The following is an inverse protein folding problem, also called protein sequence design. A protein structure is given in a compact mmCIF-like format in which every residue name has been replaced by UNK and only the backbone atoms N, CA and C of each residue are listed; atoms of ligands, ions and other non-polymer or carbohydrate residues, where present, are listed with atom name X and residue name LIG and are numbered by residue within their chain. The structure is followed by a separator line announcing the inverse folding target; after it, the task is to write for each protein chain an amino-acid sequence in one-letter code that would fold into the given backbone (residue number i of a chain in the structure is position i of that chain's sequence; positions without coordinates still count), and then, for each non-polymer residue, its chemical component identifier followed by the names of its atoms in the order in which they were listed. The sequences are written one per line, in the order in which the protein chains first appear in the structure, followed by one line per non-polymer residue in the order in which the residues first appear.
data_IF_562628930296
#
_entry.id   IF_562628930296
#
_cell.length_a   1.000
_cell.length_b   1.000
_cell.length_c   1.000
_cell.angle_alpha   90.00
_cell.angle_beta   90.00
_cell.angle_gamma   90.00
#
_symmetry.space_group_name_H-M   'P 1'
#
loop_
_entity.id
_entity.type
_entity.pdbx_description
1 polymer ?
#
# COMPACT_ATOMS: atom_id res chain seq x y z
N UNK A 1 4.84 -7.43 -7.04
CA UNK A 1 5.85 -6.27 -7.13
C UNK A 1 6.96 -7.02 -6.19
N UNK A 2 8.08 -6.45 -6.36
CA UNK A 2 8.83 -6.75 -5.33
C UNK A 2 9.08 -5.51 -4.54
N UNK A 3 9.52 -5.32 -2.93
CA UNK A 3 9.22 -4.40 -2.53
C UNK A 3 11.17 -4.27 -1.24
N UNK A 4 11.41 -3.25 -1.64
CA UNK A 4 13.07 -3.27 -1.18
C UNK A 4 12.74 -2.16 -0.09
N UNK A 5 12.50 -2.01 1.24
CA UNK A 5 12.24 -0.84 2.45
C UNK A 5 13.43 -0.30 2.47
N UNK A 6 14.11 0.97 2.62
CA UNK A 6 15.27 1.30 2.91
C UNK A 6 15.16 1.98 4.04
N UNK A 7 13.98 2.94 4.52
CA UNK A 7 13.70 3.68 5.33
C UNK A 7 12.37 4.49 5.04
N UNK A 8 12.31 5.07 6.48
CA UNK A 8 10.73 6.18 6.77
C UNK A 8 9.50 4.89 6.87
N UNK A 9 8.30 5.24 6.03
CA UNK A 9 7.47 4.10 5.69
C UNK A 9 7.54 3.29 5.32
N UNK A 10 7.97 2.41 4.37
CA UNK A 10 8.68 1.90 3.64
C UNK A 10 8.94 0.28 4.26
N UNK A 11 9.38 0.27 5.14
CA UNK A 11 9.36 -0.84 6.23
C UNK A 11 7.91 -1.63 6.79
N UNK A 12 7.29 -0.67 7.19
CA UNK A 12 6.15 -0.50 7.29
C UNK A 12 4.92 -1.23 6.28
N UNK A 13 5.08 -0.43 5.24
CA UNK A 13 4.00 -0.89 3.85
C UNK A 13 4.26 -2.51 3.39
N UNK A 14 6.36 -2.52 2.88
CA UNK A 14 6.03 -3.63 2.84
C UNK A 14 5.54 -4.98 3.68
N UNK A 15 5.73 -4.82 5.03
CA UNK A 15 4.85 -6.11 5.64
C UNK A 15 3.30 -5.99 5.33
N UNK A 16 2.74 -4.86 4.70
CA UNK A 16 1.28 -4.71 4.73
C UNK A 16 1.19 -5.50 2.92
N UNK A 17 1.94 -4.80 2.02
CA UNK A 17 1.96 -5.72 0.90
C UNK A 17 2.29 -7.33 0.77
N UNK A 18 3.16 -7.44 1.45
CA UNK A 18 3.29 -8.94 1.61
C UNK A 18 2.84 -9.74 2.35
N UNK A 19 1.60 -8.83 3.38
CA UNK A 19 0.85 -9.66 4.39
C UNK A 19 -0.25 -9.95 3.40
N UNK A 20 -0.66 -8.93 2.48
CA UNK A 20 -2.04 -9.22 1.45
C UNK A 20 -1.43 -9.87 0.27
N UNK A 21 -0.02 -10.33 0.10
CA UNK A 21 0.44 -11.53 -0.82
C UNK A 21 0.38 -10.88 -2.17
N UNK A 22 1.00 -9.63 -2.56
CA UNK A 22 0.81 -8.46 -3.60
C UNK A 22 2.25 -8.63 -4.04
N UNK A 23 3.23 -8.73 -2.54
CA UNK A 23 4.97 -8.40 -3.18
C UNK A 23 5.58 -9.39 -2.34
N UNK A 24 6.67 -9.48 -2.98
CA UNK A 24 7.44 -10.48 -2.46
C UNK A 24 8.72 -9.02 -1.53
N UNK A 25 8.96 -8.93 -0.15
CA UNK A 25 10.03 -8.30 0.48
C UNK A 25 11.35 -8.74 0.39
N UNK A 26 12.65 -8.09 -0.20
CA UNK A 26 13.95 -7.97 0.14
C UNK A 26 14.22 -7.25 1.18
N UNK A 27 14.97 -7.78 2.08
CA UNK A 27 16.12 -6.63 2.86
C UNK A 27 16.92 -6.79 2.49
N UNK A 28 17.42 -5.34 2.90
CA UNK A 28 18.55 -4.57 2.41
C UNK A 28 20.24 -5.34 2.56
N UNK A 29 19.78 -6.01 3.46
CA UNK A 29 21.12 -6.76 4.31
C UNK A 29 21.01 -8.08 2.86
N UNK A 30 19.77 -8.54 2.64
CA UNK A 30 19.81 -9.80 1.62
C UNK A 30 19.68 -9.75 0.28
N UNK A 31 20.07 -8.54 -0.22
CA UNK A 31 20.32 -8.17 -1.67
C UNK A 31 21.85 -8.35 -1.97
N UNK A 32 21.78 -9.98 -3.25
CA UNK A 32 22.68 -9.96 -4.03
C UNK A 32 21.33 -10.13 -5.64
N UNK A 33 22.58 -10.76 -6.35
CA UNK A 33 22.19 -10.71 -7.74
C UNK A 33 21.37 -12.53 -7.66
N UNK A 34 21.44 -13.45 -6.82
CA UNK A 34 20.61 -14.72 -7.10
C UNK A 34 18.89 -14.19 -6.36
N UNK A 35 19.32 -13.05 -5.10
CA UNK A 35 18.19 -13.42 -4.44
C UNK A 35 16.95 -12.40 -5.26
N UNK A 36 17.58 -11.43 -5.98
CA UNK A 36 17.12 -10.23 -6.74
C UNK A 36 16.36 -11.22 -7.79
N UNK A 37 17.12 -11.96 -8.51
CA UNK A 37 16.74 -12.88 -9.85
C UNK A 37 15.71 -14.27 -8.77
N UNK A 38 15.74 -14.89 -7.87
CA UNK A 38 14.66 -15.69 -7.41
C UNK A 38 13.40 -14.72 -7.06
N UNK A 39 13.41 -13.46 -6.82
CA UNK A 39 12.20 -12.84 -6.36
C UNK A 39 11.68 -12.20 -7.38
N UNK A 40 12.32 -11.83 -9.04
CA UNK A 40 12.08 -12.08 -10.30
C UNK A 40 11.17 -13.42 -10.84
N UNK A 41 11.61 -14.39 -10.30
CA UNK A 41 10.68 -15.38 -11.11
C UNK A 41 9.34 -15.72 -10.11
N UNK A 42 9.80 -15.40 -8.97
CA UNK A 42 8.83 -16.00 -7.88
C UNK A 42 7.72 -14.77 -8.25
N UNK A 43 8.09 -13.88 -8.50
CA UNK A 43 6.90 -12.26 -8.65
C UNK A 43 6.02 -13.05 -10.38
N UNK A 44 7.05 -13.37 -10.94
CA UNK A 44 6.43 -13.68 -12.34
C UNK A 44 5.61 -15.15 -12.96
N UNK A 45 6.32 -15.91 -12.32
CA UNK A 45 5.78 -17.64 -12.56
C UNK A 45 4.04 -17.44 -11.31
N UNK A 46 4.33 -17.38 -10.09
CA UNK A 46 2.95 -17.49 -9.44
C UNK A 46 1.67 -16.07 -9.36
N UNK A 47 1.02 -16.75 -10.47
CA UNK A 47 0.07 -16.14 -10.34
C UNK A 47 -0.87 -15.67 -9.19
N UNK A 48 -0.22 -15.87 -7.92
CA UNK A 48 -0.83 -15.73 -7.04
C UNK A 48 -1.46 -14.08 -6.77
N UNK A 49 -0.02 -13.43 -6.93
CA UNK A 49 0.53 -11.91 -7.20
C UNK A 49 -0.46 -10.86 -8.00
N UNK A 50 -0.50 -11.65 -9.20
CA UNK A 50 -1.83 -11.05 -9.92
C UNK A 50 -3.09 -11.10 -9.75
N UNK A 51 -3.29 -12.09 -9.84
CA UNK A 51 -4.49 -13.16 -9.41
C UNK A 51 -5.25 -11.50 -7.93
N UNK A 52 -4.15 -11.72 -7.11
CA UNK A 52 -4.66 -10.84 -5.50
C UNK A 52 -4.61 -9.25 -5.93
N UNK A 53 -3.77 -9.29 -7.02
CA UNK A 53 -3.43 -7.94 -6.84
C UNK A 53 -5.30 -7.05 -7.93
N UNK A 54 -5.07 -8.06 -8.82
CA UNK A 54 -6.33 -7.61 -9.86
C UNK A 54 -8.01 -7.72 -8.87
N UNK A 55 -7.55 -8.23 -8.01
CA UNK A 55 -8.78 -8.63 -6.75
C UNK A 55 -9.03 -7.29 -5.91
N UNK A 56 -7.98 -6.98 -5.47
CA UNK A 56 -7.93 -6.07 -4.52
C UNK A 56 -8.13 -4.54 -5.52
N UNK A 57 -7.47 -4.42 -7.05
CA UNK A 57 -7.95 -3.26 -7.25
C UNK A 57 -9.55 -3.21 -7.95
N UNK A 58 -9.41 -4.31 -8.23
CA UNK A 58 -11.41 -4.01 -8.58
C UNK A 58 -12.23 -3.68 -6.67
N UNK A 59 -11.75 -4.34 -6.09
CA UNK A 59 -12.52 -3.56 -4.67
C UNK A 59 -12.09 -2.51 -4.22
N UNK A 60 -11.02 -1.77 -4.52
CA UNK A 60 -10.68 -0.14 -4.70
C UNK A 60 -11.74 0.37 -5.59
N UNK A 61 -12.20 0.25 -6.47
CA UNK A 61 -12.43 1.03 -7.45
C UNK A 61 -14.23 0.57 -7.25
N UNK A 62 -15.00 -0.57 -6.44
CA UNK A 62 -15.85 -0.56 -6.31
C UNK A 62 -16.06 -0.40 -4.86
N UNK A 63 -15.43 0.52 -3.89
CA UNK A 63 -15.30 0.71 -2.25
C UNK A 63 -17.00 1.27 -2.59
N UNK A 64 -17.61 1.83 -1.33
CA UNK A 64 -18.99 1.47 -1.21
C UNK A 64 -19.11 3.10 -0.75
N UNK A 65 -18.11 3.98 -0.57
CA UNK A 65 -17.91 5.53 -0.56
C UNK A 65 -16.88 6.26 -1.92
N UNK A 66 -17.45 6.33 -2.32
CA UNK A 66 -16.46 7.22 -3.42
C UNK A 66 -15.09 8.36 -2.95
N UNK A 67 -14.32 8.18 -3.31
CA UNK A 67 -13.34 9.56 -2.72
C UNK A 67 -13.70 10.83 -2.53
N UNK A 68 -14.93 11.50 -3.54
CA UNK A 68 -15.33 12.24 -3.74
C UNK A 68 -16.55 12.62 -2.67
N UNK A 69 -17.03 11.54 -1.96
CA UNK A 69 -17.80 11.89 -1.19
C UNK A 69 -17.34 12.07 0.61
N UNK A 70 -15.87 10.97 0.83
CA UNK A 70 -15.40 11.28 1.60
C UNK A 70 -14.98 13.19 1.41
N UNK A 71 -14.07 13.50 0.53
CA UNK A 71 -13.53 14.74 0.52
C UNK A 71 -14.70 15.64 0.88
N UNK A 72 -16.08 15.57 0.23
CA UNK A 72 -16.66 16.41 0.65
C UNK A 72 -17.62 16.63 2.06
N UNK A 73 -17.42 15.52 2.61
CA UNK A 73 -18.18 15.11 4.20
C UNK A 73 -16.85 15.71 5.26
N UNK A 74 -15.73 15.31 4.90
CA UNK A 74 -14.12 16.56 5.13
C UNK A 74 -14.67 18.05 5.17
N UNK A 75 -14.97 18.38 3.97
CA UNK A 75 -15.28 19.80 4.00
C UNK A 75 -16.17 20.33 4.21
N UNK A 76 -17.47 19.48 4.93
CA UNK A 76 -18.47 20.31 4.93
C UNK A 76 -18.06 20.34 6.72
N UNK A 77 -17.34 19.31 7.09
CA UNK A 77 -17.15 19.17 8.71
C UNK A 77 -15.95 20.22 8.98
N UNK A 78 -14.93 20.34 8.16
CA UNK A 78 -14.12 22.03 8.67
C UNK A 78 -14.77 23.12 8.66
N UNK A 79 -15.78 23.15 7.46
CA UNK A 79 -16.95 24.36 7.55
C UNK A 79 -17.74 24.79 8.46
N UNK A 80 -18.54 23.33 9.22
CA UNK A 80 -18.84 23.70 10.48
C UNK A 80 -18.41 23.83 11.49
N UNK A 81 -16.74 23.14 11.90
CA UNK A 81 -16.06 23.08 13.27
C UNK A 81 -14.84 24.54 12.95
N UNK A 82 -14.77 24.46 11.51
CA UNK A 82 -13.53 25.84 11.34
C UNK A 82 -12.06 25.34 11.62
N UNK A 83 -11.85 24.03 12.70
CA UNK A 83 -10.81 23.65 12.78
C UNK A 83 -10.67 22.51 13.41
N UNK A 84 -10.12 21.34 12.61
CA UNK A 84 -9.42 19.98 13.27
C UNK A 84 -8.85 19.78 13.76
N UNK A 85 -8.51 19.62 15.16
CA UNK A 85 -7.55 20.23 16.01
C UNK A 85 -6.75 18.64 15.88
N UNK A 86 -7.88 17.60 16.15
CA UNK A 86 -6.97 16.45 15.96
C UNK A 86 -6.21 15.97 14.79
N UNK A 87 -6.51 16.35 13.69
CA UNK A 87 -6.03 16.43 12.53
C UNK A 87 -4.97 17.14 12.12
N UNK A 88 -4.19 18.47 13.34
CA UNK A 88 -3.23 18.94 12.96
C UNK A 88 -1.80 17.66 12.99
N UNK A 89 -1.57 17.38 11.64
CA UNK A 89 -0.01 16.59 12.06
C UNK A 89 0.65 17.03 13.06
N UNK A 90 0.85 16.39 14.05
CA UNK A 90 1.78 16.67 15.03
C UNK A 90 3.16 17.02 14.64
N UNK A 91 3.10 18.28 14.65
CA UNK A 91 5.02 18.81 14.48
C UNK A 91 6.54 18.60 15.68
#
# INVERSE_FOLDING_TARGET
MIALALFGDQPKNSKVIEKLGISVTLKKSEINEERVTVAIWEVLENKRYSSTVKRLSEMARKQPVSPKEVLMKWTECLADFKTLDNLRQLE
#
